data_IF_210241494331
#
_entry.id   IF_210241494331
#
_cell.length_a   1.000
_cell.length_b   1.000
_cell.length_c   1.000
_cell.angle_alpha   90.00
_cell.angle_beta   90.00
_cell.angle_gamma   90.00
#
_symmetry.space_group_name_H-M   'P 1'
#
loop_
_entity.id
_entity.type
_entity.pdbx_description
1 polymer ?
#
# COMPACT_ATOMS: atom_id res chain seq x y z
N UNK A 1 21.12 -6.97 29.33
CA UNK A 1 21.21 -6.24 28.63
C UNK A 1 21.98 -4.91 28.78
N UNK A 2 22.36 -4.20 28.06
CA UNK A 2 22.92 -2.77 28.48
C UNK A 2 22.67 -1.99 28.92
N UNK A 3 21.09 -1.87 27.80
CA UNK A 3 20.28 -1.07 27.92
C UNK A 3 18.69 -1.55 28.29
N UNK A 4 18.43 -1.46 29.35
CA UNK A 4 17.00 -2.59 29.83
C UNK A 4 15.81 -1.62 29.46
N UNK A 5 16.17 -0.13 29.64
CA UNK A 5 15.09 0.73 29.40
C UNK A 5 14.65 0.94 27.87
N UNK A 6 15.61 0.97 26.92
CA UNK A 6 14.79 0.96 25.58
C UNK A 6 13.65 1.26 25.49
N UNK A 7 13.52 2.24 25.09
CA UNK A 7 12.01 2.18 23.98
C UNK A 7 12.35 1.43 22.83
N UNK A 8 10.83 1.15 21.55
CA UNK A 8 10.47 0.30 20.93
C UNK A 8 10.80 0.98 20.09
N UNK A 9 11.26 2.52 20.05
CA UNK A 9 11.74 3.88 18.85
C UNK A 9 13.39 3.22 18.75
N UNK A 10 14.42 3.32 20.00
CA UNK A 10 15.82 3.19 20.57
C UNK A 10 16.04 1.56 20.66
N UNK A 11 15.23 0.69 20.58
CA UNK A 11 15.55 -0.80 19.50
C UNK A 11 15.84 -0.34 18.33
N UNK A 12 14.87 0.04 17.45
CA UNK A 12 14.73 -0.10 16.13
C UNK A 12 15.99 0.97 15.82
N UNK A 13 16.48 1.67 16.14
CA UNK A 13 17.38 3.12 16.26
C UNK A 13 18.72 2.48 16.62
N UNK A 14 18.79 1.56 17.41
CA UNK A 14 19.88 0.61 17.58
C UNK A 14 20.24 -0.29 16.66
N UNK A 15 19.03 -0.85 16.15
CA UNK A 15 19.40 -1.78 15.42
C UNK A 15 19.73 -1.51 13.78
N UNK A 16 19.28 -0.45 13.32
CA UNK A 16 19.36 0.27 12.17
C UNK A 16 20.90 0.87 12.27
N UNK A 17 21.51 1.71 13.13
CA UNK A 17 22.49 2.49 13.03
C UNK A 17 23.91 1.47 13.29
N UNK A 18 23.42 0.09 13.96
CA UNK A 18 25.12 -0.59 14.13
C UNK A 18 24.48 -1.91 13.46
N UNK A 19 23.65 -2.05 12.69
CA UNK A 19 23.43 -3.91 12.12
C UNK A 19 24.70 -4.34 11.52
N UNK A 20 25.67 -5.23 12.02
CA UNK A 20 26.18 -6.19 11.66
C UNK A 20 25.99 -7.53 10.83
N UNK A 21 25.92 -7.36 9.28
CA UNK A 21 25.44 -8.68 8.90
C UNK A 21 26.54 -9.54 9.26
N UNK A 22 26.23 -10.64 9.47
CA UNK A 22 26.79 -11.95 9.77
C UNK A 22 27.11 -12.97 8.42
N UNK A 23 26.48 -12.80 7.27
CA UNK A 23 26.73 -13.07 5.65
C UNK A 23 27.18 -12.41 4.76
N UNK A 24 27.98 -12.68 3.69
CA UNK A 24 27.68 -12.17 2.64
C UNK A 24 26.28 -11.68 2.14
N UNK A 25 26.71 -10.60 1.36
CA UNK A 25 25.03 -10.42 0.31
C UNK A 25 24.61 -11.15 -0.83
N UNK A 26 23.13 -11.35 -0.39
CA UNK A 26 22.51 -12.58 -1.15
C UNK A 26 21.70 -13.01 -0.03
N UNK A 27 21.56 -14.31 -0.57
CA UNK A 27 20.56 -15.68 0.15
C UNK A 27 22.07 -16.58 0.62
N UNK A 28 22.09 -17.20 1.72
CA UNK A 28 23.16 -18.41 2.01
C UNK A 28 22.33 -19.28 3.08
N UNK A 29 22.59 -20.68 2.61
CA UNK A 29 22.50 -21.69 3.93
C UNK A 29 22.25 -21.46 5.09
N UNK A 30 23.09 -20.57 5.46
CA UNK A 30 23.83 -20.61 7.06
C UNK A 30 22.85 -19.37 7.58
N UNK A 31 23.08 -18.32 6.96
CA UNK A 31 22.25 -17.07 7.51
C UNK A 31 21.04 -16.60 6.49
N UNK A 32 20.64 -17.25 5.27
CA UNK A 32 19.56 -17.11 4.60
C UNK A 32 19.64 -15.71 3.99
N UNK A 33 18.26 -14.87 3.81
CA UNK A 33 18.34 -13.68 2.98
C UNK A 33 18.98 -12.31 4.14
N UNK A 34 20.09 -12.76 4.90
CA UNK A 34 20.80 -11.53 5.46
C UNK A 34 20.35 -11.61 7.14
N UNK A 35 20.94 -12.20 8.14
CA UNK A 35 20.87 -12.45 9.55
C UNK A 35 21.54 -11.42 9.93
N UNK A 36 21.25 -10.30 10.51
CA UNK A 36 21.93 -9.42 11.89
C UNK A 36 22.69 -9.69 13.14
N UNK A 37 23.19 -9.59 13.60
CA UNK A 37 23.52 -9.84 14.78
C UNK A 37 23.13 -8.65 15.75
N UNK A 38 21.50 -8.64 16.18
CA UNK A 38 20.82 -8.11 17.03
C UNK A 38 21.40 -7.46 18.12
N UNK A 39 22.42 -8.97 19.05
CA UNK A 39 22.93 -8.46 20.42
C UNK A 39 23.89 -7.50 19.90
N UNK A 40 24.44 -7.51 18.86
CA UNK A 40 26.03 -6.48 18.55
C UNK A 40 25.63 -5.21 18.71
N UNK A 41 24.46 -5.19 17.90
CA UNK A 41 23.49 -3.84 17.30
C UNK A 41 23.60 -3.07 18.55
N UNK A 42 22.33 -3.63 19.49
CA UNK A 42 21.57 -3.19 21.00
C UNK A 42 22.83 -2.93 21.59
N UNK A 43 23.91 -3.39 22.02
CA UNK A 43 24.93 -2.96 23.11
C UNK A 43 25.78 -1.90 22.31
N UNK A 44 25.59 -1.00 21.05
CA UNK A 44 26.36 -0.25 20.33
C UNK A 44 25.96 1.35 21.46
N UNK A 45 24.55 1.18 21.16
CA UNK A 45 23.84 2.27 21.44
C UNK A 45 23.08 2.77 20.24
N UNK A 46 21.45 3.37 21.07
CA UNK A 46 20.43 3.82 19.77
C UNK A 46 21.42 5.22 19.77
N UNK A 47 21.56 6.11 18.44
CA UNK A 47 21.64 7.29 18.31
C UNK A 47 20.60 8.35 18.46
N UNK A 48 19.49 7.89 18.45
CA UNK A 48 18.31 8.80 18.30
C UNK A 48 17.42 8.29 19.04
N UNK A 49 16.27 8.44 19.08
CA UNK A 49 14.88 8.26 19.81
C UNK A 49 13.94 7.59 18.93
N UNK A 50 14.43 7.27 17.40
CA UNK A 50 14.15 7.21 16.06
C UNK A 50 14.59 6.41 15.30
N UNK A 51 14.47 5.43 14.52
CA UNK A 51 15.59 5.57 13.74
C UNK A 51 15.12 6.47 12.31
N UNK A 52 16.03 6.52 11.70
CA UNK A 52 16.14 7.54 10.37
C UNK A 52 15.17 7.31 9.49
N UNK A 53 15.15 5.82 8.97
CA UNK A 53 14.48 5.25 7.90
C UNK A 53 13.18 5.03 8.10
N UNK A 54 12.72 5.78 9.74
CA UNK A 54 11.25 6.19 10.01
C UNK A 54 10.87 6.99 9.49
N UNK A 55 11.52 7.92 9.11
CA UNK A 55 11.19 9.23 8.39
C UNK A 55 10.78 8.99 6.57
N UNK A 56 10.91 7.61 6.31
CA UNK A 56 10.57 7.08 5.13
C UNK A 56 8.76 6.33 5.93
N UNK A 57 7.87 6.86 5.48
CA UNK A 57 7.06 5.57 5.69
C UNK A 57 7.36 4.30 5.89
N UNK A 58 7.10 3.92 6.78
CA UNK A 58 7.24 2.22 6.75
C UNK A 58 6.61 1.40 6.04
N UNK A 59 7.16 0.56 5.22
CA UNK A 59 6.41 -0.24 4.33
C UNK A 59 5.36 -1.20 5.04
N UNK A 60 5.38 -0.87 6.63
CA UNK A 60 4.07 -0.49 7.32
C UNK A 60 2.70 0.07 7.43
N UNK A 61 3.14 1.22 6.76
CA UNK A 61 1.88 1.80 6.19
C UNK A 61 1.16 1.30 4.87
N UNK A 62 1.36 -0.14 5.33
CA UNK A 62 -0.38 -0.41 4.81
C UNK A 62 -1.26 0.59 5.92
N UNK A 63 -1.60 1.98 4.99
CA UNK A 63 -2.91 2.23 5.64
C UNK A 63 -3.82 1.83 4.37
N UNK A 64 -3.94 0.11 4.83
CA UNK A 64 -4.35 -1.09 3.88
C UNK A 64 -5.26 -1.95 5.31
N UNK A 65 -5.41 -1.35 6.10
CA UNK A 65 -6.57 -1.79 7.29
C UNK A 65 -6.91 -0.68 8.22
N UNK A 66 -7.58 0.04 7.61
CA UNK A 66 -9.17 0.48 8.31
C UNK A 66 -9.58 -0.57 7.86
N UNK A 67 -10.23 -1.63 8.52
CA UNK A 67 -11.04 -2.93 8.16
C UNK A 67 -12.16 -2.16 7.37
N UNK A 68 -12.26 -1.91 6.26
CA UNK A 68 -13.10 -1.22 5.51
C UNK A 68 -14.75 -2.22 5.78
N UNK A 69 -15.59 -1.88 6.76
CA UNK A 69 -16.81 -2.76 6.90
C UNK A 69 -17.87 -1.97 5.96
N UNK A 70 -17.08 -1.11 5.01
CA UNK A 70 -17.78 -1.04 3.94
C UNK A 70 -18.22 -2.08 2.87
N UNK A 71 -19.31 -2.14 2.51
CA UNK A 71 -19.56 -3.26 1.27
C UNK A 71 -19.22 -3.46 -0.05
N UNK A 72 -18.23 -2.61 -0.27
CA UNK A 72 -17.64 -2.41 -1.61
C UNK A 72 -16.02 -2.41 -1.09
N UNK A 73 -15.17 -2.71 -2.53
CA UNK A 73 -13.52 -2.65 -1.92
C UNK A 73 -13.28 -1.32 -2.38
N UNK A 74 -12.12 -1.09 -1.06
CA UNK A 74 -11.60 0.47 -1.19
C UNK A 74 -10.99 0.93 -2.17
N UNK A 75 -10.87 1.78 -2.85
CA UNK A 75 -10.19 2.23 -4.24
C UNK A 75 -10.83 1.43 -5.17
N UNK A 76 -11.33 1.06 -5.46
CA UNK A 76 -11.81 0.42 -6.82
C UNK A 76 -13.64 0.83 -7.35
N UNK A 77 -13.62 1.34 -8.13
CA UNK A 77 -14.46 1.70 -9.27
C UNK A 77 -15.37 1.64 -10.36
N UNK A 78 -16.18 0.59 -10.29
CA UNK A 78 -16.69 0.18 -11.86
C UNK A 78 -17.21 1.19 -12.96
N UNK A 79 -16.48 1.74 -13.88
CA UNK A 79 -17.40 2.27 -14.83
C UNK A 79 -17.57 1.94 -16.08
N UNK A 80 -18.76 2.47 -16.68
CA UNK A 80 -19.33 1.82 -18.28
C UNK A 80 -19.21 3.59 -18.58
N UNK A 81 -18.34 3.52 -20.10
CA UNK A 81 -18.80 4.56 -20.73
C UNK A 81 -19.72 4.32 -22.06
N UNK A 82 -19.66 5.72 -22.50
CA UNK A 82 -20.97 5.77 -23.48
C UNK A 82 -20.27 5.03 -24.95
N UNK A 83 -20.66 4.64 -25.80
CA UNK A 83 -20.02 4.12 -26.81
C UNK A 83 -19.43 5.11 -27.99
N UNK A 84 -18.00 5.18 -28.33
CA UNK A 84 -17.40 5.47 -29.22
C UNK A 84 -16.23 7.09 -28.42
N UNK A 85 -16.64 6.67 -26.62
CA UNK A 85 -15.25 7.14 -26.04
C UNK A 85 -14.33 6.25 -25.92
N UNK A 86 -13.04 6.35 -26.68
CA UNK A 86 -11.83 5.38 -26.62
C UNK A 86 -11.08 5.25 -25.32
N UNK A 87 -11.55 4.00 -24.68
CA UNK A 87 -11.60 3.96 -23.33
C UNK A 87 -9.91 4.03 -22.84
N UNK A 88 -9.03 4.00 -23.93
CA UNK A 88 -7.49 4.19 -23.65
C UNK A 88 -7.72 5.66 -23.70
N UNK A 89 -8.72 6.78 -23.75
CA UNK A 89 -8.42 7.88 -23.47
C UNK A 89 -8.93 8.40 -22.03
N UNK A 90 -9.72 7.67 -21.60
CA UNK A 90 -10.66 7.80 -20.56
C UNK A 90 -9.50 7.15 -18.96
N UNK A 91 -9.01 6.36 -19.57
CA UNK A 91 -7.85 5.59 -18.54
C UNK A 91 -6.29 7.14 -18.03
N UNK A 92 -6.28 7.33 -19.67
CA UNK A 92 -5.43 8.30 -19.32
C UNK A 92 -5.73 9.23 -18.41
N UNK A 93 -7.09 9.72 -18.99
CA UNK A 93 -7.26 11.35 -18.27
C UNK A 93 -7.48 10.69 -16.39
N UNK A 94 -7.90 9.79 -16.26
CA UNK A 94 -8.31 8.99 -15.08
C UNK A 94 -7.50 8.77 -14.14
N UNK A 95 -6.16 8.13 -14.56
CA UNK A 95 -4.80 7.76 -14.26
C UNK A 95 -4.70 6.35 -13.33
N UNK A 96 -3.84 5.67 -13.41
CA UNK A 96 -2.73 4.51 -13.06
C UNK A 96 -4.17 3.58 -12.58
N UNK A 97 -4.34 2.58 -13.28
CA UNK A 97 -4.83 1.20 -12.86
C UNK A 97 -6.01 1.23 -13.29
N UNK A 98 -6.40 1.04 -14.36
CA UNK A 98 -7.73 1.08 -15.17
C UNK A 98 -7.53 -0.50 -15.87
N UNK A 99 -8.82 -1.26 -15.33
CA UNK A 99 -8.13 -2.86 -16.10
C UNK A 99 -9.80 -3.00 -16.56
N UNK A 100 -9.98 -3.43 -18.16
CA UNK A 100 -10.84 -3.49 -18.60
C UNK A 100 -11.79 -5.14 -18.44
N UNK A 101 -12.94 -5.35 -17.92
CA UNK A 101 -13.29 -6.34 -17.64
C UNK A 101 -14.34 -6.73 -18.64
N UNK A 102 -13.92 -7.78 -19.42
CA UNK A 102 -14.06 -7.54 -20.79
C UNK A 102 -15.36 -8.29 -21.24
N UNK A 103 -16.14 -9.21 -20.15
CA UNK A 103 -16.84 -10.12 -19.64
C UNK A 103 -18.44 -8.93 -20.12
N UNK A 104 -18.15 -7.87 -18.96
CA UNK A 104 -19.32 -7.03 -18.81
C UNK A 104 -19.47 -5.75 -19.29
N UNK A 105 -18.30 -5.82 -20.02
CA UNK A 105 -18.06 -4.37 -21.20
C UNK A 105 -18.01 -3.01 -19.96
N UNK A 106 -17.10 -3.17 -18.87
CA UNK A 106 -16.79 -1.99 -17.92
C UNK A 106 -15.81 -1.81 -17.93
N UNK A 107 -15.30 -0.62 -17.17
CA UNK A 107 -13.95 -0.58 -16.47
C UNK A 107 -13.60 -0.40 -14.82
N UNK A 108 -13.13 -1.11 -14.44
CA UNK A 108 -12.37 -1.06 -13.38
C UNK A 108 -11.18 -0.51 -12.94
N UNK A 109 -11.47 1.15 -12.59
CA UNK A 109 -10.30 2.17 -12.16
C UNK A 109 -10.17 2.11 -10.61
N UNK A 110 -8.59 2.28 -10.58
CA UNK A 110 -8.51 2.22 -9.38
C UNK A 110 -8.01 3.79 -8.77
N UNK A 111 -8.49 3.85 -7.80
CA UNK A 111 -8.78 5.09 -7.05
C UNK A 111 -7.81 5.18 -5.72
N UNK A 112 -7.49 6.66 -4.94
CA UNK A 112 -6.37 7.08 -3.86
C UNK A 112 -8.17 6.28 -2.87
N UNK A 113 -7.92 5.22 -1.80
CA UNK A 113 -8.84 4.76 -1.18
C UNK A 113 -9.24 5.74 -0.21
N UNK A 114 -10.40 5.92 -0.15
CA UNK A 114 -10.82 6.75 0.92
C UNK A 114 -11.50 8.46 0.07
N UNK A 115 -11.27 8.45 -1.40
CA UNK A 115 -12.20 9.17 -2.04
C UNK A 115 -12.95 8.86 -3.38
N UNK A 116 -12.80 7.78 -3.30
CA UNK A 116 -14.36 6.74 -4.05
C UNK A 116 -15.08 7.20 -4.11
N UNK A 117 -16.15 7.94 -3.52
CA UNK A 117 -16.86 8.35 -3.23
C UNK A 117 -17.01 9.84 -3.90
N UNK A 118 -16.11 10.45 -3.91
CA UNK A 118 -15.44 12.09 -4.34
C UNK A 118 -15.59 11.78 -5.86
N UNK A 119 -14.56 11.24 -6.30
CA UNK A 119 -14.15 10.26 -7.67
C UNK A 119 -15.64 10.11 -8.28
N UNK A 120 -16.64 9.30 -7.65
CA UNK A 120 -17.68 8.49 -7.96
C UNK A 120 -18.80 10.00 -8.27
N UNK A 121 -18.82 10.74 -7.66
CA UNK A 121 -19.42 11.97 -7.59
C UNK A 121 -19.14 12.39 -9.00
N UNK A 122 -17.63 12.79 -9.54
CA UNK A 122 -16.92 13.68 -10.58
C UNK A 122 -17.27 12.58 -11.91
N UNK A 123 -17.37 11.42 -11.69
CA UNK A 123 -17.01 10.46 -12.65
C UNK A 123 -18.82 10.45 -13.08
N UNK A 124 -19.91 10.61 -12.12
CA UNK A 124 -21.09 10.48 -12.54
C UNK A 124 -21.78 11.86 -13.21
N UNK A 125 -21.39 12.54 -13.00
CA UNK A 125 -21.12 14.65 -13.64
C UNK A 125 -20.89 14.09 -15.14
N UNK A 126 -19.61 13.55 -15.26
CA UNK A 126 -19.22 13.77 -16.32
C UNK A 126 -20.12 12.93 -17.86
N UNK A 127 -19.92 14.03 -18.98
CA UNK A 127 -21.08 13.23 -20.09
C UNK A 127 -20.53 12.21 -21.02
N UNK A 128 -19.13 11.77 -20.41
CA UNK A 128 -18.60 10.42 -21.12
C UNK A 128 -18.97 9.46 -20.49
N UNK A 129 -19.50 9.02 -19.12
CA UNK A 129 -19.79 8.09 -18.55
C UNK A 129 -20.91 7.39 -18.59
N UNK A 130 -21.34 6.47 -18.92
CA UNK A 130 -22.72 6.11 -19.35
C UNK A 130 -23.05 5.75 -17.76
N UNK A 131 -22.49 4.82 -17.19
CA UNK A 131 -22.89 4.50 -15.54
C UNK A 131 -21.46 4.46 -14.92
N UNK A 132 -21.52 4.67 -13.41
CA UNK A 132 -20.40 4.73 -12.33
C UNK A 132 -20.83 4.33 -11.19
N UNK A 133 -20.52 3.24 -10.58
CA UNK A 133 -20.61 3.11 -9.06
C UNK A 133 -19.43 2.53 -8.43
N UNK A 134 -19.53 1.43 -7.07
CA UNK A 134 -18.58 1.32 -6.27
C UNK A 134 -18.49 -0.17 -6.53
N UNK A 135 -17.25 -0.64 -6.27
CA UNK A 135 -17.30 -1.96 -6.33
C UNK A 135 -17.41 -3.17 -5.15
N UNK A 136 -19.08 -3.20 -5.01
CA UNK A 136 -19.38 -4.15 -3.94
C UNK A 136 -19.19 -5.43 -3.84
N UNK A 137 -18.85 -5.73 -2.65
CA UNK A 137 -18.56 -7.31 -2.20
C UNK A 137 -20.04 -8.39 -2.26
N UNK A 138 -19.82 -9.14 -2.77
CA UNK A 138 -21.21 -10.63 -2.54
C UNK A 138 -20.63 -11.73 -2.03
N UNK A 139 -20.87 -11.92 -1.24
CA UNK A 139 -21.13 -13.39 0.06
C UNK A 139 -21.74 -14.40 -0.22
N UNK A 140 -21.00 -15.33 -0.88
CA UNK A 140 -22.28 -16.43 -0.60
C UNK A 140 -22.78 -16.81 0.73
N UNK A 141 -24.15 -16.95 0.21
CA UNK A 141 -25.15 -17.79 1.92
C UNK A 141 -24.64 -19.56 1.48
#
# INVERSE_FOLDING_TARGET
>A
ARYPSYTPGQVASAILDNAEDKGATGWDEYYGCGRIDAFSALWVGAHDTSPVCQSVQPWAADTGDAESTAPFVPGEIIVSFRPGVQAEQATRQYGVGAEFLSTLDVWRLQVVPGQEQATLAQLRADPVVAHADLNYLVFAQ
#
